data_IF_216078649060
#
_entry.id   IF_216078649060
#
_cell.length_a   1.000
_cell.length_b   1.000
_cell.length_c   1.000
_cell.angle_alpha   90.00
_cell.angle_beta   90.00
_cell.angle_gamma   90.00
#
_symmetry.space_group_name_H-M   'P 1'
#
loop_
_entity.id
_entity.type
_entity.pdbx_description
1 polymer ?
#
# COMPACT_ATOMS: atom_id res chain seq x y z
N UNK A 1 -7.25 32.91 0.31
CA UNK A 1 -7.33 33.57 -1.21
C UNK A 1 -8.08 31.46 -1.24
N UNK A 2 -8.80 31.39 -2.87
CA UNK A 2 -8.89 30.80 -3.19
C UNK A 2 -7.45 29.27 -3.36
N UNK A 3 -7.90 28.17 -3.36
CA UNK A 3 -6.39 27.17 -3.48
C UNK A 3 -5.95 28.04 -5.33
N UNK A 4 -5.22 27.79 -5.87
CA UNK A 4 -4.90 27.61 -7.12
C UNK A 4 -5.25 26.51 -8.27
N UNK A 5 -5.69 26.74 -9.48
CA UNK A 5 -5.77 26.21 -10.51
C UNK A 5 -4.26 26.43 -11.26
N UNK A 6 -3.49 25.12 -11.28
CA UNK A 6 -2.73 24.30 -12.03
C UNK A 6 -2.65 24.19 -13.51
N UNK A 7 -1.80 24.09 -14.44
CA UNK A 7 -1.78 23.14 -15.54
C UNK A 7 -0.39 22.81 -15.73
N UNK A 8 -0.33 21.39 -16.02
CA UNK A 8 0.59 20.69 -16.20
C UNK A 8 0.67 19.85 -17.40
N UNK A 9 2.04 18.92 -17.92
CA UNK A 9 2.15 18.11 -18.76
C UNK A 9 1.86 16.67 -18.13
N UNK A 10 2.24 16.41 -16.65
CA UNK A 10 1.97 15.37 -16.09
C UNK A 10 1.94 15.66 -14.72
N UNK A 11 0.54 15.27 -14.49
CA UNK A 11 -0.13 15.26 -12.41
C UNK A 11 0.26 13.95 -11.92
N UNK A 12 1.32 13.83 -11.23
CA UNK A 12 1.32 12.24 -10.35
C UNK A 12 0.55 12.60 -9.01
N UNK A 13 -0.13 11.97 -9.00
CA UNK A 13 -1.05 11.83 -7.68
C UNK A 13 -0.23 10.46 -6.75
N UNK A 14 0.16 11.03 -5.30
CA UNK A 14 1.26 10.16 -4.64
C UNK A 14 2.48 10.38 -4.79
N UNK A 15 3.41 10.38 -3.74
CA UNK A 15 4.66 10.78 -3.56
C UNK A 15 5.51 9.40 -2.94
N UNK A 16 4.38 8.24 -2.65
CA UNK A 16 5.47 7.27 -2.26
C UNK A 16 6.45 6.56 -3.48
N UNK A 17 6.79 5.54 -3.47
CA UNK A 17 8.11 4.66 -4.06
C UNK A 17 7.66 5.12 -4.95
N UNK A 18 6.71 4.42 -5.95
CA UNK A 18 5.65 4.07 -7.18
C UNK A 18 5.86 5.75 -7.74
N UNK A 19 5.50 6.71 -7.61
CA UNK A 19 5.13 8.12 -8.07
C UNK A 19 6.36 8.69 -7.93
N UNK A 20 7.33 8.82 -6.44
CA UNK A 20 8.90 9.71 -6.64
C UNK A 20 9.66 8.85 -7.53
N UNK A 21 9.46 7.59 -7.86
CA UNK A 21 10.34 7.11 -8.89
C UNK A 21 9.96 7.39 -10.25
N UNK A 22 8.43 7.46 -10.67
CA UNK A 22 8.24 7.85 -12.04
C UNK A 22 8.85 9.81 -12.14
N UNK A 23 8.58 10.47 -11.09
CA UNK A 23 8.63 11.76 -11.00
C UNK A 23 10.36 11.96 -11.41
N UNK A 24 11.36 11.23 -10.94
CA UNK A 24 12.47 11.26 -10.83
C UNK A 24 13.10 10.91 -12.39
N UNK A 25 12.48 9.72 -13.18
CA UNK A 25 12.55 8.97 -14.42
C UNK A 25 12.30 10.19 -15.33
N UNK A 26 11.24 10.89 -15.17
CA UNK A 26 10.76 11.83 -15.93
C UNK A 26 12.09 13.06 -15.72
N UNK A 27 12.17 13.59 -14.68
CA UNK A 27 13.37 14.99 -14.37
C UNK A 27 14.60 14.43 -15.17
N UNK A 28 14.94 13.18 -15.56
CA UNK A 28 15.74 12.48 -16.44
C UNK A 28 15.48 12.78 -17.41
N UNK A 29 13.95 12.90 -17.83
CA UNK A 29 13.89 12.92 -19.49
C UNK A 29 13.93 14.18 -19.85
N UNK A 30 14.46 15.33 -18.90
CA UNK A 30 14.00 17.05 -19.18
C UNK A 30 13.32 17.65 -18.64
N UNK A 31 11.75 16.69 -18.68
CA UNK A 31 10.65 17.42 -17.89
C UNK A 31 10.86 18.00 -16.55
N UNK A 32 10.28 19.56 -16.32
CA UNK A 32 10.76 20.33 -15.12
C UNK A 32 9.80 19.88 -14.29
N UNK A 33 9.69 19.24 -12.95
CA UNK A 33 9.00 19.43 -12.03
C UNK A 33 9.06 20.36 -11.31
N UNK A 34 7.46 20.45 -10.22
CA UNK A 34 7.15 21.92 -10.23
C UNK A 34 6.72 22.65 -10.86
N UNK A 35 6.76 22.38 -12.63
CA UNK A 35 6.10 23.06 -13.71
C UNK A 35 5.52 22.26 -14.96
N UNK A 36 6.18 21.64 -15.32
CA UNK A 36 5.71 20.73 -15.93
C UNK A 36 5.24 18.88 -15.97
N UNK A 37 6.09 18.73 -14.47
CA UNK A 37 5.80 17.44 -14.10
C UNK A 37 5.22 17.82 -12.51
N UNK A 38 3.72 18.02 -12.08
CA UNK A 38 3.12 18.21 -10.78
C UNK A 38 3.20 16.97 -10.02
N UNK A 39 3.62 17.04 -8.74
CA UNK A 39 3.32 15.74 -7.85
C UNK A 39 2.70 16.11 -6.52
N UNK A 40 1.38 15.44 -6.38
CA UNK A 40 0.54 15.76 -5.35
C UNK A 40 0.48 14.48 -4.30
N UNK A 41 0.79 14.82 -3.12
CA UNK A 41 0.63 13.84 -1.89
C UNK A 41 0.01 14.35 -0.86
N UNK A 42 -1.02 13.48 -0.18
CA UNK A 42 -2.24 13.45 0.75
C UNK A 42 -1.89 13.54 1.93
N UNK A 43 0.08 12.97 2.51
CA UNK A 43 0.57 13.13 3.47
C UNK A 43 0.71 14.55 4.26
N UNK A 44 1.18 14.68 5.22
CA UNK A 44 1.69 16.15 6.00
C UNK A 44 3.29 16.32 5.61
N UNK A 45 3.91 14.83 4.81
CA UNK A 45 5.55 15.03 4.80
C UNK A 45 5.78 13.68 3.95
N UNK A 46 6.72 13.90 3.44
CA UNK A 46 7.38 12.48 3.01
C UNK A 46 7.35 11.01 3.49
N UNK A 47 7.48 9.98 3.08
CA UNK A 47 7.74 8.59 3.48
C UNK A 47 6.18 7.97 2.86
N UNK A 48 5.20 8.45 2.33
CA UNK A 48 4.11 8.05 1.27
C UNK A 48 3.21 6.80 2.86
N UNK A 49 3.45 5.81 2.12
CA UNK A 49 2.49 5.32 2.98
C UNK A 49 3.37 4.25 4.57
N UNK A 50 4.44 4.76 4.63
CA UNK A 50 5.68 4.48 5.85
C UNK A 50 5.62 5.10 6.76
N UNK A 51 5.09 6.81 6.52
CA UNK A 51 4.62 7.40 7.43
C UNK A 51 3.98 7.28 8.83
N UNK A 52 3.18 6.56 8.26
CA UNK A 52 2.22 5.90 9.11
C UNK A 52 2.30 4.53 9.65
N UNK A 53 3.24 4.02 9.72
CA UNK A 53 3.18 3.10 10.15
C UNK A 53 3.21 3.21 11.96
N UNK A 54 3.17 2.01 12.59
CA UNK A 54 2.71 2.29 14.04
C UNK A 54 4.59 2.35 14.67
N UNK A 55 5.00 2.56 15.01
CA UNK A 55 6.06 3.13 15.69
C UNK A 55 7.34 1.97 16.68
N UNK A 56 6.62 0.56 16.79
CA UNK A 56 7.21 -0.27 17.28
C UNK A 56 7.39 -1.26 16.30
N UNK A 57 7.36 -1.25 14.43
CA UNK A 57 7.42 -1.42 13.55
C UNK A 57 9.27 -1.14 12.74
N UNK A 58 10.06 -2.22 13.24
CA UNK A 58 11.47 -1.67 12.91
C UNK A 58 11.71 -1.67 11.57
N UNK A 59 13.26 -0.84 11.07
CA UNK A 59 13.53 -1.27 9.54
C UNK A 59 13.51 -2.85 9.27
N UNK A 60 14.53 -3.56 10.52
CA UNK A 60 14.85 -5.22 10.29
C UNK A 60 13.97 -5.81 10.36
N UNK A 61 12.60 -5.23 11.47
CA UNK A 61 11.04 -5.81 10.91
C UNK A 61 10.23 -6.16 9.90
N UNK A 62 10.60 -5.15 8.63
CA UNK A 62 10.21 -5.07 7.60
C UNK A 62 10.53 -6.42 6.66
N UNK A 63 9.73 -6.26 5.65
CA UNK A 63 10.30 -6.96 4.38
C UNK A 63 11.44 -5.94 3.83
N UNK A 64 12.29 -6.51 3.48
CA UNK A 64 13.71 -5.46 2.33
C UNK A 64 12.63 -4.45 1.67
N UNK A 65 13.35 -3.23 2.00
CA UNK A 65 13.21 -2.45 0.94
C UNK A 65 14.42 -2.13 -0.06
N UNK A 66 13.79 -2.07 -1.39
CA UNK A 66 15.02 -1.65 -2.42
C UNK A 66 14.92 0.30 -2.34
N UNK A 67 16.44 0.40 -2.68
CA UNK A 67 16.21 1.96 -2.81
C UNK A 67 15.74 2.42 -3.91
N UNK A 68 15.42 3.82 -3.76
CA UNK A 68 14.52 4.62 -4.92
C UNK A 68 16.11 4.49 -5.93
N UNK A 69 15.48 5.18 -7.71
CA UNK A 69 16.99 5.20 -8.47
C UNK A 69 17.65 6.50 -8.04
N UNK A 70 18.75 6.43 -8.56
CA UNK A 70 20.20 7.32 -7.86
C UNK A 70 20.39 7.67 -6.55
N UNK A 71 19.76 6.59 -5.65
CA UNK A 71 20.39 7.10 -4.23
C UNK A 71 21.29 5.85 -3.87
N UNK A 72 21.65 4.74 -4.64
CA UNK A 72 22.36 3.97 -4.39
C UNK A 72 24.26 5.07 -4.87
N UNK A 73 24.56 5.80 -5.65
CA UNK A 73 25.68 6.52 -6.21
C UNK A 73 25.77 7.53 -5.12
N UNK A 74 24.28 7.81 -4.26
CA UNK A 74 25.00 8.94 -3.34
C UNK A 74 25.12 8.45 -2.08
N UNK A 75 25.37 7.62 -1.69
CA UNK A 75 25.69 6.03 -0.62
C UNK A 75 24.98 6.45 0.30
N UNK A 76 23.84 6.90 0.35
CA UNK A 76 22.07 6.84 0.98
C UNK A 76 21.60 5.94 0.50
N UNK A 77 21.39 4.80 1.32
CA UNK A 77 20.48 3.21 1.24
C UNK A 77 20.42 2.90 2.02
N UNK A 78 19.12 1.68 2.54
CA UNK A 78 18.42 1.48 3.53
C UNK A 78 18.98 0.38 4.32
N UNK A 79 19.86 -0.31 3.55
CA UNK A 79 21.11 -1.26 4.11
C UNK A 79 22.03 -0.90 4.84
N UNK A 80 22.32 0.35 4.98
CA UNK A 80 22.85 1.18 5.52
C UNK A 80 22.66 1.59 6.93
N UNK A 81 20.83 2.44 6.97
CA UNK A 81 20.19 2.51 8.15
C UNK A 81 20.23 1.27 9.61
N UNK A 82 20.30 1.54 10.68
CA UNK A 82 20.19 1.17 12.15
C UNK A 82 18.85 0.07 11.55
N UNK A 83 19.02 -1.02 11.89
CA UNK A 83 17.80 -1.93 12.02
C UNK A 83 17.02 -1.76 12.89
N UNK A 84 17.76 -1.63 13.84
CA UNK A 84 16.26 -1.06 15.48
C UNK A 84 15.64 -0.19 15.30
N UNK A 85 15.82 0.64 14.32
CA UNK A 85 15.15 2.53 14.23
C UNK A 85 13.63 1.79 13.80
N UNK A 86 12.96 2.85 14.17
CA UNK A 86 11.40 2.59 13.37
C UNK A 86 11.36 2.50 12.35
N UNK A 87 10.60 2.06 11.49
CA UNK A 87 10.85 2.04 9.94
C UNK A 87 10.20 3.58 9.49
N UNK A 88 9.07 4.06 10.36
CA UNK A 88 8.43 5.23 9.51
C UNK A 88 9.43 6.02 9.39
N UNK A 89 10.39 6.58 10.62
CA UNK A 89 11.11 7.27 10.27
C UNK A 89 12.45 7.66 9.34
N UNK A 90 13.21 6.07 9.46
CA UNK A 90 14.10 5.75 8.11
C UNK A 90 13.48 5.97 6.90
N UNK A 91 12.21 5.86 6.52
CA UNK A 91 11.90 5.54 5.41
C UNK A 91 11.36 6.94 5.25
N UNK A 92 10.70 8.12 6.06
CA UNK A 92 10.55 9.27 5.71
C UNK A 92 11.60 10.32 5.50
N UNK A 93 12.62 9.75 5.92
CA UNK A 93 14.34 10.63 6.08
C UNK A 93 15.00 10.64 4.85
N UNK A 94 14.75 9.07 4.58
CA UNK A 94 15.21 8.85 2.72
C UNK A 94 14.51 9.43 2.27
N UNK A 95 12.91 9.09 1.91
CA UNK A 95 12.10 9.64 0.89
C UNK A 95 12.62 11.42 0.76
N UNK A 96 12.74 11.95 2.07
CA UNK A 96 12.50 13.57 2.04
C UNK A 96 14.00 14.27 1.18
N UNK A 97 15.11 13.24 1.91
CA UNK A 97 16.41 13.21 1.04
C UNK A 97 16.28 13.20 -0.35
N UNK A 98 15.88 12.11 -0.60
CA UNK A 98 15.40 12.03 -2.51
C UNK A 98 14.81 12.93 -3.04
N UNK A 99 13.58 13.71 -2.78
CA UNK A 99 13.01 14.56 -2.68
C UNK A 99 13.83 15.77 -3.42
N UNK A 100 14.27 15.93 -1.53
CA UNK A 100 15.81 17.62 -1.80
C UNK A 100 16.85 16.75 -3.12
N UNK A 101 17.31 15.68 -3.34
CA UNK A 101 18.34 15.77 -3.74
C UNK A 101 17.88 15.62 -5.62
N UNK A 102 16.65 15.44 -5.92
CA UNK A 102 16.51 15.62 -7.02
C UNK A 102 15.70 16.78 -7.46
N UNK A 103 15.57 17.46 -6.47
CA UNK A 103 14.49 18.34 -6.84
C UNK A 103 13.15 18.51 -7.43
N UNK A 104 12.58 17.27 -6.52
CA UNK A 104 10.81 16.59 -6.85
C UNK A 104 10.26 17.57 -5.80
N UNK A 105 9.69 18.54 -6.27
CA UNK A 105 8.84 19.58 -5.40
C UNK A 105 7.20 19.21 -5.66
N UNK A 106 7.16 18.53 -4.33
CA UNK A 106 6.01 17.51 -3.81
C UNK A 106 4.81 18.62 -3.10
N UNK A 107 3.65 19.06 -3.56
CA UNK A 107 2.94 19.63 -3.10
C UNK A 107 1.64 18.86 -2.08
N UNK A 108 1.89 19.33 -0.87
CA UNK A 108 1.35 18.85 0.36
C UNK A 108 0.29 19.76 1.07
N UNK A 109 -0.26 19.36 1.99
CA UNK A 109 -1.17 18.18 1.69
C UNK A 109 -1.89 18.30 0.72
N UNK A 110 -2.31 17.25 -0.28
CA UNK A 110 -3.37 17.89 -1.25
C UNK A 110 -4.00 16.32 -1.28
N UNK A 111 -5.05 16.19 -1.22
CA UNK A 111 -6.00 14.72 -1.15
C UNK A 111 -6.79 15.10 -2.61
N UNK A 112 -6.53 14.38 -3.83
CA UNK A 112 -6.91 13.97 -5.33
C UNK A 112 -8.66 13.67 -4.74
N UNK A 113 -9.21 14.18 -5.30
CA UNK A 113 -10.76 13.29 -4.61
C UNK A 113 -11.41 13.21 -5.95
N UNK A 114 -11.35 13.27 -7.46
CA UNK A 114 -11.26 12.90 -8.88
C UNK A 114 -10.69 13.35 -10.18
N UNK A 115 -10.79 12.37 -11.03
CA UNK A 115 -10.15 12.63 -11.90
C UNK A 115 -11.19 12.70 -12.80
N UNK A 116 -11.40 13.36 -13.94
CA UNK A 116 -12.17 13.48 -14.82
C UNK A 116 -11.66 14.07 -16.79
N UNK A 117 -12.13 13.36 -17.59
CA UNK A 117 -12.13 14.28 -18.51
C UNK A 117 -12.60 15.58 -18.68
N UNK A 118 -11.21 16.54 -19.27
CA UNK A 118 -12.07 18.10 -19.75
C UNK A 118 -11.45 18.37 -20.89
N UNK A 119 -11.90 17.94 -22.04
CA UNK A 119 -11.76 18.03 -23.03
C UNK A 119 -10.28 16.80 -23.95
N UNK A 120 -9.41 17.97 -24.24
CA UNK A 120 -8.29 16.91 -24.59
C UNK A 120 -7.48 16.59 -23.25
N UNK A 121 -7.87 17.29 -22.03
CA UNK A 121 -7.16 16.77 -21.11
C UNK A 121 -7.85 15.82 -20.13
N UNK A 122 -6.74 15.77 -18.65
CA UNK A 122 -7.34 15.58 -17.40
C UNK A 122 -7.78 15.97 -16.24
N UNK A 123 -8.74 16.82 -15.88
CA UNK A 123 -8.80 17.22 -14.95
C UNK A 123 -8.99 16.77 -13.03
N UNK A 124 -7.85 16.97 -12.60
CA UNK A 124 -7.74 16.07 -11.29
C UNK A 124 -8.18 17.61 -9.96
N UNK A 125 -9.17 17.28 -10.00
CA UNK A 125 -9.89 17.55 -8.77
C UNK A 125 -9.30 17.47 -7.59
N UNK A 126 -8.62 18.19 -6.18
CA UNK A 126 -8.38 18.31 -5.06
C UNK A 126 -9.39 18.51 -3.93
N UNK A 127 -9.86 18.07 -2.71
CA UNK A 127 -10.57 18.04 -1.65
C UNK A 127 -10.11 19.15 -1.24
N UNK A 128 -11.25 19.79 -0.91
CA UNK A 128 -11.65 21.38 0.01
C UNK A 128 -10.40 20.86 1.34
N UNK A 129 -9.53 22.31 1.62
CA UNK A 129 -8.37 22.46 2.19
C UNK A 129 -7.17 21.79 1.42
N UNK A 130 -6.91 21.43 -0.03
CA UNK A 130 -5.63 21.03 -0.01
C UNK A 130 -5.07 22.32 -0.47
N UNK A 131 -3.35 22.13 -1.09
CA UNK A 131 -2.41 23.37 -1.19
C UNK A 131 -3.13 23.97 -3.03
N UNK A 132 -3.95 22.30 -3.41
CA UNK A 132 -4.27 23.13 -5.07
C UNK A 132 -5.79 22.93 -5.26
N UNK A 133 -6.40 23.40 -6.12
CA UNK A 133 -8.09 23.11 -6.17
C UNK A 133 -8.32 22.10 -7.40
N UNK A 134 -7.17 22.55 -8.55
CA UNK A 134 -7.47 21.65 -9.41
C UNK A 134 -5.97 21.79 -9.93
N UNK A 135 -5.93 21.04 -10.85
CA UNK A 135 -4.65 20.49 -11.84
C UNK A 135 -5.50 19.82 -13.51
N UNK A 136 -5.08 20.81 -14.41
CA UNK A 136 -5.24 20.28 -15.50
C UNK A 136 -4.16 19.49 -15.99
N UNK A 137 -4.21 18.28 -16.98
CA UNK A 137 -2.78 17.47 -17.03
C UNK A 137 -2.78 16.81 -18.49
N UNK A 138 -2.08 16.86 -19.16
CA UNK A 138 -2.46 15.81 -20.36
C UNK A 138 -2.22 14.89 -20.14
N UNK A 139 -1.33 13.88 -18.92
CA UNK A 139 -1.24 13.16 -18.20
C UNK A 139 -1.17 13.15 -16.89
N UNK A 140 -2.36 11.88 -16.59
CA UNK A 140 -2.30 11.88 -14.88
C UNK A 140 -1.35 10.06 -14.78
N UNK A 141 -0.76 10.03 -13.47
CA UNK A 141 -0.17 9.02 -13.18
C UNK A 141 -0.83 9.17 -11.53
N UNK A 142 -1.58 7.80 -11.70
CA UNK A 142 -2.26 7.31 -10.26
C UNK A 142 -1.15 6.55 -9.30
N UNK A 143 -0.23 7.14 -8.35
CA UNK A 143 0.69 6.26 -7.56
C UNK A 143 0.46 6.20 -6.13
N UNK A 144 -0.97 6.26 -6.08
CA UNK A 144 -1.82 6.33 -4.65
C UNK A 144 -1.74 4.98 -3.97
N UNK A 145 -0.80 4.02 -3.95
CA UNK A 145 -0.89 2.89 -3.24
C UNK A 145 -2.33 2.76 -2.91
N UNK A 146 -2.18 1.51 -1.67
CA UNK A 146 -3.57 0.70 -1.13
C UNK A 146 -3.35 1.25 0.35
N UNK A 147 -2.41 2.19 0.92
CA UNK A 147 -2.64 2.25 2.32
C UNK A 147 -4.17 2.81 3.06
N UNK A 148 -4.24 3.34 2.72
CA UNK A 148 -5.82 4.51 2.78
C UNK A 148 -7.16 3.27 2.39
N UNK A 149 -6.96 2.18 2.39
CA UNK A 149 -8.13 1.50 1.57
C UNK A 149 -7.72 0.01 2.13
N UNK A 150 -7.78 -0.28 3.33
CA UNK A 150 -7.89 -1.43 4.01
C UNK A 150 -8.87 -2.35 3.89
N UNK A 151 -8.85 -3.50 3.59
CA UNK A 151 -9.84 -4.17 3.20
C UNK A 151 -10.72 -4.96 5.08
N UNK A 152 -11.76 -4.57 4.50
CA UNK A 152 -12.97 -5.08 6.13
C UNK A 152 -13.64 -6.20 5.22
N UNK A 153 -13.73 -7.82 5.41
CA UNK A 153 -14.82 -8.16 5.17
C UNK A 153 -16.03 -8.10 5.95
N UNK A 154 -16.94 -7.85 4.94
CA UNK A 154 -18.25 -8.68 5.47
C UNK A 154 -18.39 -9.72 6.67
N UNK A 155 -18.96 -9.49 7.49
CA UNK A 155 -19.09 -10.34 9.01
C UNK A 155 -20.71 -9.78 9.39
N UNK A 156 -21.44 -10.85 9.78
CA UNK A 156 -23.05 -10.46 10.46
C UNK A 156 -22.28 -10.23 11.93
N UNK A 157 -23.40 -9.31 12.37
CA UNK A 157 -23.38 -9.16 13.71
C UNK A 157 -22.22 -7.99 14.05
N UNK A 158 -21.38 -7.75 13.20
CA UNK A 158 -20.31 -6.87 13.09
C UNK A 158 -20.62 -5.35 13.51
N UNK A 159 -21.69 -4.36 13.90
CA UNK A 159 -22.00 -3.41 14.06
C UNK A 159 -22.54 -3.73 15.59
N UNK A 160 -22.90 -4.63 16.32
CA UNK A 160 -23.30 -5.13 17.07
C UNK A 160 -21.95 -5.48 18.38
N UNK A 161 -21.10 -5.38 17.68
CA UNK A 161 -20.01 -5.78 18.55
C UNK A 161 -19.18 -5.00 19.35
N UNK A 162 -19.46 -4.54 20.57
CA UNK A 162 -19.48 -3.58 21.39
C UNK A 162 -17.84 -3.12 21.69
N UNK A 163 -16.77 -4.53 21.41
CA UNK A 163 -15.18 -4.13 21.56
C UNK A 163 -14.78 -3.54 20.82
N UNK A 164 -13.36 -3.19 21.19
CA UNK A 164 -12.73 -2.24 19.89
C UNK A 164 -12.53 -3.55 18.73
N UNK A 165 -13.41 -2.40 17.51
CA UNK A 165 -12.28 -2.65 16.05
C UNK A 165 -12.01 -2.26 15.48
N UNK A 166 -10.57 -2.52 15.24
CA UNK A 166 -9.11 -1.75 14.12
C UNK A 166 -9.11 -2.26 13.04
N UNK A 167 -8.23 -1.76 11.77
CA UNK A 167 -7.76 -2.26 10.89
C UNK A 167 -6.65 -1.83 10.99
N UNK A 168 -5.70 -2.17 9.60
CA UNK A 168 -3.74 -2.53 10.18
C UNK A 168 -3.76 -0.57 9.91
N UNK A 169 -3.80 0.27 9.50
CA UNK A 169 -4.10 1.94 9.73
C UNK A 169 -3.63 2.52 10.87
N UNK A 170 -5.00 1.82 11.38
CA UNK A 170 -5.54 2.44 12.67
C UNK A 170 -4.60 1.41 14.18
N UNK A 171 -3.71 0.61 13.65
CA UNK A 171 -2.73 -0.03 14.84
C UNK A 171 -1.70 1.24 15.00
N UNK A 172 -1.47 1.42 16.28
CA UNK A 172 -0.38 2.02 17.17
C UNK A 172 0.03 1.71 17.39
N UNK A 173 0.39 0.78 18.16
CA UNK A 173 1.42 -0.12 19.22
C UNK A 173 0.67 -1.33 20.06
N UNK A 174 1.19 -1.98 20.58
CA UNK A 174 0.70 -3.31 21.28
C UNK A 174 -0.23 -2.68 22.84
N UNK A 175 0.24 -2.00 23.34
CA UNK A 175 0.21 -1.11 24.57
C UNK A 175 -1.76 -1.03 24.96
N UNK A 176 -2.40 -0.74 23.78
CA UNK A 176 -3.92 -0.03 23.51
C UNK A 176 -4.27 -1.94 23.73
N UNK A 177 -3.52 -2.82 24.07
CA UNK A 177 -4.23 -4.20 24.16
C UNK A 177 -4.11 -5.23 25.45
N UNK A 178 -3.60 -4.42 26.38
CA UNK A 178 -2.86 -5.14 27.51
C UNK A 178 -4.04 -5.51 28.22
N UNK A 179 -3.94 -6.28 28.75
CA UNK A 179 -5.15 -6.95 28.98
C UNK A 179 -6.53 -7.44 28.45
N UNK A 180 -6.21 -7.12 27.47
CA UNK A 180 -7.43 -7.65 26.56
C UNK A 180 -7.76 -9.26 26.10
N UNK A 181 -8.92 -9.46 25.54
CA UNK A 181 -9.06 -10.69 24.86
C UNK A 181 -9.03 -10.16 23.44
N UNK A 182 -7.77 -10.41 22.54
CA UNK A 182 -7.94 -9.79 21.25
C UNK A 182 -8.09 -11.26 20.02
N UNK A 183 -8.95 -10.92 19.12
CA UNK A 183 -9.16 -11.47 17.86
C UNK A 183 -8.13 -11.23 16.83
N UNK A 184 -6.92 -11.93 16.63
CA UNK A 184 -6.45 -11.13 15.29
C UNK A 184 -7.16 -11.64 14.05
N UNK A 185 -7.71 -11.23 12.82
CA UNK A 185 -7.75 -11.95 11.81
C UNK A 185 -7.16 -11.84 10.74
N UNK A 186 -6.84 -12.68 10.06
CA UNK A 186 -5.63 -12.27 8.45
C UNK A 186 -4.31 -13.29 8.51
N UNK A 187 -4.37 -14.17 7.41
CA UNK A 187 -2.99 -14.84 7.71
C UNK A 187 -1.60 -14.19 6.46
N UNK A 188 -1.81 -12.84 6.82
CA UNK A 188 -0.48 -11.61 5.71
C UNK A 188 0.36 -11.72 7.16
N UNK A 189 1.55 -11.15 6.59
CA UNK A 189 2.66 -10.45 7.22
C UNK A 189 2.14 -9.70 8.65
N UNK A 190 1.17 -8.35 8.50
CA UNK A 190 0.74 -7.97 9.48
C UNK A 190 -0.27 -8.61 10.47
N UNK A 191 -0.81 -9.58 10.29
CA UNK A 191 -1.16 -10.14 11.34
C UNK A 191 -0.49 -11.11 12.07
N UNK A 192 1.01 -11.49 11.54
CA UNK A 192 1.70 -12.44 12.48
C UNK A 192 2.53 -11.06 13.18
N UNK A 193 2.88 -9.75 12.79
CA UNK A 193 3.33 -9.01 13.28
C UNK A 193 2.42 -8.73 14.68
N UNK A 194 1.44 -8.60 14.52
CA UNK A 194 -0.42 -7.98 15.30
C UNK A 194 -0.26 -9.26 16.79
N UNK A 195 -0.08 -10.73 16.12
CA UNK A 195 0.42 -11.87 16.65
C UNK A 195 1.49 -11.56 17.96
N UNK A 196 2.71 -11.14 17.46
CA UNK A 196 3.84 -10.99 18.29
C UNK A 196 3.47 -9.76 19.19
N UNK A 197 3.69 -9.03 18.84
CA UNK A 197 3.22 -7.51 19.64
C UNK A 197 2.43 -7.95 20.79
N UNK A 198 1.48 -7.88 20.34
CA UNK A 198 -0.24 -7.91 21.11
C UNK A 198 0.10 -9.13 21.45
N UNK A 199 0.24 -10.60 21.54
CA UNK A 199 0.77 -11.67 22.22
C UNK A 199 1.46 -11.31 23.54
N UNK A 200 2.28 -10.18 23.77
CA UNK A 200 3.00 -10.08 25.15
C UNK A 200 2.47 -9.45 25.82
N UNK A 201 1.08 -8.56 25.71
CA UNK A 201 0.81 -7.45 26.02
C UNK A 201 -1.41 -7.83 26.74
N UNK A 202 -1.62 -8.85 25.91
CA UNK A 202 -2.90 -9.40 25.76
C UNK A 202 -3.23 -10.29 27.00
N UNK A 203 -4.65 -10.68 27.36
CA UNK A 203 -4.57 -11.46 28.56
C UNK A 203 -4.67 -12.92 27.72
N UNK A 204 -5.14 -12.65 26.34
CA UNK A 204 -5.38 -13.73 25.56
C UNK A 204 -5.51 -13.28 24.15
N UNK A 205 -4.43 -14.30 23.00
CA UNK A 205 -4.83 -13.99 21.41
C UNK A 205 -5.52 -14.96 20.72
N UNK A 206 -6.14 -14.55 19.55
CA UNK A 206 -6.86 -15.80 19.25
C UNK A 206 -6.39 -15.65 17.50
N UNK A 207 -6.09 -16.57 16.59
CA UNK A 207 -5.75 -16.17 15.67
C UNK A 207 -7.00 -16.82 14.24
N UNK A 208 -7.54 -15.89 13.68
CA UNK A 208 -8.25 -16.20 12.70
C UNK A 208 -8.14 -16.53 11.21
N UNK A 209 -8.30 -16.70 10.43
CA UNK A 209 -7.91 -16.90 8.69
C UNK A 209 -8.72 -18.02 8.23
N UNK A 210 -9.20 -17.49 7.07
CA UNK A 210 -10.70 -17.85 5.87
C UNK A 210 -9.67 -19.41 5.18
N UNK A 211 -8.37 -18.67 5.17
CA UNK A 211 -7.76 -20.20 4.70
C UNK A 211 -6.35 -20.45 5.40
N UNK A 212 -5.75 -22.09 5.32
CA UNK A 212 -4.77 -22.31 6.15
C UNK A 212 -3.26 -21.24 5.41
N UNK A 213 -2.73 -20.72 6.38
CA UNK A 213 -1.84 -20.01 5.45
C UNK A 213 -0.41 -20.62 5.20
N UNK A 214 0.33 -20.79 4.10
CA UNK A 214 1.14 -21.52 3.90
C UNK A 214 2.69 -21.10 4.38
N UNK A 215 3.48 -21.84 4.83
CA UNK A 215 4.90 -21.33 5.52
C UNK A 215 6.11 -22.53 4.30
N UNK A 216 7.02 -21.87 4.27
CA UNK A 216 7.93 -21.96 3.51
C UNK A 216 9.18 -21.78 3.75
N UNK A 217 10.56 -22.19 3.60
CA UNK A 217 11.99 -21.93 4.35
C UNK A 217 12.32 -21.14 3.17
N UNK A 218 12.90 -20.43 3.51
CA UNK A 218 13.93 -18.80 2.95
C UNK A 218 14.76 -20.08 1.97
N UNK A 219 14.67 -20.51 0.93
CA UNK A 219 15.29 -21.18 -0.02
C UNK A 219 15.13 -19.90 -1.07
N UNK A 220 16.38 -19.26 -1.47
CA UNK A 220 16.44 -18.41 -2.74
C UNK A 220 15.98 -18.61 -4.14
N UNK A 221 16.18 -20.09 -4.68
CA UNK A 221 15.99 -20.32 -5.92
C UNK A 221 14.69 -20.26 -5.89
N UNK A 222 13.30 -21.13 -4.59
CA UNK A 222 11.96 -21.21 -4.89
C UNK A 222 11.42 -20.38 -4.63
N UNK A 223 11.93 -19.30 -3.83
CA UNK A 223 11.66 -17.90 -3.53
C UNK A 223 11.31 -16.71 -4.70
N UNK A 224 12.27 -16.81 -5.76
CA UNK A 224 12.43 -16.30 -6.65
C UNK A 224 11.42 -16.94 -7.60
N UNK A 225 11.09 -18.26 -7.77
CA UNK A 225 10.00 -18.59 -8.54
C UNK A 225 8.79 -18.51 -8.49
N UNK A 226 8.35 -18.79 -7.24
CA UNK A 226 6.96 -18.23 -6.29
C UNK A 226 7.33 -16.77 -6.78
N UNK A 227 7.96 -15.55 -6.71
CA UNK A 227 7.31 -14.66 -7.17
C UNK A 227 7.22 -14.53 -8.53
N UNK A 228 7.79 -14.72 -9.33
CA UNK A 228 7.48 -14.77 -10.45
C UNK A 228 6.15 -15.40 -10.88
N UNK A 229 5.83 -16.27 -10.37
CA UNK A 229 4.20 -16.98 -10.55
C UNK A 229 3.13 -16.09 -10.03
N UNK A 230 3.63 -14.92 -8.85
CA UNK A 230 3.38 -14.25 -7.90
C UNK A 230 2.65 -13.17 -8.89
N UNK A 231 3.81 -12.22 -9.58
CA UNK A 231 3.80 -11.04 -10.60
C UNK A 231 2.70 -11.85 -11.75
N UNK A 232 3.43 -13.41 -12.68
CA UNK A 232 2.28 -13.52 -13.55
C UNK A 232 1.02 -13.70 -13.03
N UNK A 233 0.42 -13.56 -12.02
CA UNK A 233 -0.91 -13.79 -11.45
C UNK A 233 -1.72 -12.45 -11.89
N UNK A 234 -0.79 -11.82 -10.84
CA UNK A 234 -1.39 -10.02 -10.37
C UNK A 234 -0.86 -9.17 -11.71
N UNK A 235 -0.22 -9.58 -13.17
CA UNK A 235 -0.17 -9.29 -14.55
C UNK A 235 -1.25 -9.61 -15.41
N UNK A 236 -2.00 -10.88 -14.73
CA UNK A 236 -3.04 -11.25 -15.77
C UNK A 236 -4.37 -10.73 -14.80
N UNK A 237 -4.43 -11.30 -13.60
CA UNK A 237 -5.45 -10.06 -13.15
C UNK A 237 -5.85 -8.64 -13.79
N UNK A 238 -3.94 -7.55 -13.62
CA UNK A 238 -4.45 -6.14 -14.10
C UNK A 238 -4.62 -6.11 -15.50
N UNK A 239 -4.25 -7.12 -16.42
CA UNK A 239 -4.38 -6.85 -17.71
C UNK A 239 -6.15 -7.60 -18.17
N UNK A 240 -6.73 -8.17 -16.89
CA UNK A 240 -8.19 -8.56 -17.71
C UNK A 240 -9.17 -7.81 -16.44
N UNK A 241 -8.51 -6.86 -15.48
CA UNK A 241 -9.66 -5.67 -14.77
C UNK A 241 -9.95 -6.65 -13.46
N UNK A 242 -9.73 -7.66 -13.21
CA UNK A 242 -10.06 -8.59 -12.02
C UNK A 242 -9.58 -7.78 -11.17
N UNK A 243 -9.92 -8.29 -9.92
CA UNK A 243 -9.15 -7.57 -8.47
C UNK A 243 -7.68 -7.94 -8.25
N UNK A 244 -6.89 -7.77 -7.74
CA UNK A 244 -5.77 -8.19 -7.79
C UNK A 244 -5.73 -8.70 -6.38
N UNK A 245 -5.47 -10.11 -6.97
CA UNK A 245 -4.79 -11.59 -5.67
C UNK A 245 -3.64 -10.85 -4.17
N UNK A 246 -3.89 -11.19 -3.45
CA UNK A 246 -2.52 -10.59 -2.40
C UNK A 246 -1.29 -11.26 -2.87
N UNK A 247 -0.40 -10.97 -2.98
CA UNK A 247 1.10 -11.92 -2.98
C UNK A 247 1.10 -12.43 -2.08
N UNK A 248 0.76 -12.41 -0.52
CA UNK A 248 0.93 -13.55 0.00
C UNK A 248 -0.15 -14.95 0.19
N UNK A 249 -0.86 -14.65 -1.11
CA UNK A 249 -1.65 -15.52 -0.79
C UNK A 249 -1.45 -16.24 -2.04
N UNK A 250 -0.24 -16.19 -2.62
CA UNK A 250 -0.16 -16.66 -3.46
C UNK A 250 1.43 -17.79 -3.93
N UNK A 251 2.57 -16.97 -2.85
CA UNK A 251 3.68 -17.00 -2.42
C UNK A 251 3.48 -17.76 -1.30
N UNK A 252 2.69 -17.57 -0.24
CA UNK A 252 3.29 -17.83 1.34
C UNK A 252 4.03 -17.00 1.88
N UNK A 253 4.11 -17.18 3.17
CA UNK A 253 4.71 -16.82 4.02
C UNK A 253 6.48 -17.24 4.27
N UNK A 254 7.62 -16.42 4.10
CA UNK A 254 8.77 -17.29 4.41
C UNK A 254 8.63 -17.70 5.90
N UNK A 255 9.53 -18.74 6.61
CA UNK A 255 9.65 -18.73 7.75
C UNK A 255 11.16 -17.82 8.17
N UNK A 256 10.21 -16.75 8.77
CA UNK A 256 11.78 -16.06 8.82
C UNK A 256 12.03 -16.44 10.70
N UNK A 257 12.81 -15.17 11.17
CA UNK A 257 13.20 -15.42 12.94
C UNK A 257 11.34 -14.45 13.60
N UNK A 258 10.74 -13.96 13.17
CA UNK A 258 9.10 -13.44 13.56
C UNK A 258 8.34 -15.02 13.52
N UNK A 259 8.02 -16.02 12.46
CA UNK A 259 7.46 -17.31 12.16
C UNK A 259 8.27 -17.76 13.62
N UNK A 260 9.62 -18.71 13.44
CA UNK A 260 10.03 -19.41 14.23
C UNK A 260 9.71 -18.81 15.71
N UNK A 261 9.50 -17.21 16.30
CA UNK A 261 9.25 -16.92 17.24
C UNK A 261 8.18 -17.33 17.63
N UNK A 262 6.77 -16.94 16.92
CA UNK A 262 5.62 -17.32 16.99
C UNK A 262 5.83 -18.62 17.18
N UNK A 263 5.75 -19.67 16.56
CA UNK A 263 6.05 -21.20 16.58
C UNK A 263 6.54 -21.45 18.11
N UNK A 264 7.87 -21.12 18.11
CA UNK A 264 8.19 -21.23 20.28
C UNK A 264 7.36 -20.78 20.57
N UNK A 265 6.46 -19.58 20.73
CA UNK A 265 5.56 -19.40 21.27
C UNK A 265 4.03 -19.93 21.97
N UNK A 266 3.96 -21.14 20.87
CA UNK A 266 2.31 -21.47 20.43
C UNK A 266 1.70 -20.72 19.72
N UNK A 267 2.09 -18.80 19.42
CA UNK A 267 0.68 -18.19 19.14
C UNK A 267 0.54 -18.59 17.47
N UNK A 268 1.20 -19.53 16.49
CA UNK A 268 0.72 -19.72 15.38
C UNK A 268 -0.51 -21.33 15.42
N UNK A 269 -1.35 -21.60 16.51
CA UNK A 269 -2.75 -21.84 16.83
C UNK A 269 -3.64 -21.44 15.78
N UNK A 270 -4.06 -21.44 15.11
CA UNK A 270 -5.03 -20.78 13.98
C UNK A 270 -6.16 -21.34 14.05
N UNK A 271 -6.95 -20.48 14.31
CA UNK A 271 -8.69 -20.89 14.24
C UNK A 271 -9.44 -20.77 13.11
N UNK A 272 -10.32 -21.36 12.41
CA UNK A 272 -10.94 -21.17 11.05
C UNK A 272 -11.93 -19.73 11.19
N UNK A 273 -12.35 -19.16 10.22
CA UNK A 273 -12.99 -17.71 10.15
C UNK A 273 -14.20 -17.97 11.32
N UNK A 274 -14.56 -16.89 11.59
CA UNK A 274 -15.99 -17.22 12.18
C UNK A 274 -17.21 -16.81 11.60
N UNK A 275 -18.27 -17.05 12.05
CA UNK A 275 -18.88 -16.61 10.77
C UNK A 275 -20.54 -15.87 11.58
N UNK A 276 -20.26 -14.84 12.55
CA UNK A 276 -20.69 -13.82 12.81
C UNK A 276 -20.04 -12.94 14.31
N UNK A 277 -20.33 -11.94 14.56
CA UNK A 277 -20.39 -11.67 15.55
C UNK A 277 -21.19 -11.09 16.23
N UNK A 278 -21.67 -10.73 18.23
CA UNK A 278 -22.43 -10.07 19.01
C UNK A 278 -21.57 -9.91 19.80
N UNK A 279 -22.57 -8.80 20.94
CA UNK A 279 -21.99 -7.83 21.34
C UNK A 279 -20.82 -8.71 22.13
N UNK A 280 -20.14 -9.34 22.62
CA UNK A 280 -19.50 -9.92 23.50
C UNK A 280 -18.46 -10.98 22.68
N UNK A 281 -18.59 -10.75 21.55
CA UNK A 281 -17.51 -11.53 20.83
C UNK A 281 -17.98 -12.14 19.48
N UNK A 282 -16.93 -13.50 18.98
CA UNK A 282 -17.12 -13.65 17.82
C UNK A 282 -17.84 -15.59 18.09
N UNK A 283 -18.14 -16.10 16.86
CA UNK A 283 -19.31 -17.35 16.83
C UNK A 283 -18.82 -18.04 15.86
N UNK A 284 -18.61 -19.08 15.97
CA UNK A 284 -17.72 -20.30 14.58
C UNK A 284 -19.04 -20.40 14.25
N UNK A 285 -19.11 -21.28 12.68
CA UNK A 285 -20.31 -21.95 12.49
C UNK A 285 -21.01 -23.23 12.93
N UNK A 286 -20.02 -23.46 13.99
CA UNK A 286 -20.39 -25.29 15.04
C UNK A 286 -21.35 -24.44 16.12
N UNK A 287 -21.33 -23.09 16.22
CA UNK A 287 -21.72 -22.21 17.46
C UNK A 287 -21.56 -21.79 18.70
N UNK A 288 -19.89 -22.52 18.45
CA UNK A 288 -18.77 -21.70 19.79
C UNK A 288 -18.59 -20.46 19.84
N UNK A 289 -18.77 -19.69 20.54
CA UNK A 289 -18.83 -18.84 21.01
C UNK A 289 -17.09 -18.15 21.67
N UNK A 290 -16.64 -17.41 21.05
CA UNK A 290 -15.26 -17.10 22.03
C UNK A 290 -15.29 -15.58 22.06
N UNK A 291 -15.51 -15.50 23.63
CA UNK A 291 -15.32 -14.14 23.86
C UNK A 291 -14.16 -12.89 23.47
N UNK A 292 -14.28 -11.90 23.19
CA UNK A 292 -13.24 -11.59 22.77
C UNK A 292 -13.60 -9.84 23.11
N UNK A 293 -12.33 -8.99 23.20
CA UNK A 293 -12.71 -7.32 23.87
C UNK A 293 -12.22 -6.52 22.76
N UNK A 294 -11.25 -7.00 21.51
CA UNK A 294 -11.24 -6.83 20.27
C UNK A 294 -10.63 -7.54 19.41
N UNK A 295 -11.11 -6.98 17.76
CA UNK A 295 -10.69 -7.50 16.97
C UNK A 295 -9.91 -6.66 16.04
N UNK A 296 -8.61 -7.21 15.43
CA UNK A 296 -7.45 -6.77 14.64
C UNK A 296 -7.85 -7.24 13.11
N UNK A 297 -8.61 -6.48 12.28
CA UNK A 297 -8.88 -6.72 11.00
C UNK A 297 -7.59 -6.38 10.31
N UNK A 298 -6.25 -7.85 10.14
CA UNK A 298 -5.35 -7.48 9.42
C UNK A 298 -5.77 -8.17 8.01
N UNK A 299 -6.59 -7.96 7.24
CA UNK A 299 -7.25 -8.59 6.10
C UNK A 299 -6.77 -7.98 4.69
N UNK A 300 -5.95 -7.00 4.54
CA UNK A 300 -5.23 -6.08 3.37
C UNK A 300 -5.97 -5.30 3.16
N UNK A 301 -5.27 -4.96 2.05
CA UNK A 301 -5.79 -3.84 1.74
C UNK A 301 -6.24 -3.72 -0.13
N UNK A 302 -7.07 -2.84 -0.54
CA UNK A 302 -7.22 -2.36 -1.83
C UNK A 302 -6.41 -1.03 -2.41
N UNK A 303 -6.50 -1.04 -4.13
CA UNK A 303 -5.98 -0.27 -4.39
C UNK A 303 -6.38 0.80 -4.29
N UNK A 304 -6.10 2.02 -3.63
CA UNK A 304 -6.83 3.30 -3.69
C UNK A 304 -7.60 4.26 -5.06
N UNK A 305 -8.32 3.47 -5.18
CA UNK A 305 -8.22 4.04 -7.32
C UNK A 305 -9.94 4.88 -7.12
N UNK A 306 -10.16 5.25 -6.20
CA UNK A 306 -11.86 5.63 -6.22
C UNK A 306 -11.56 6.91 -6.74
N UNK A 307 -11.00 8.16 -6.93
CA UNK A 307 -10.65 8.97 -7.08
C UNK A 307 -10.88 8.81 -9.12
N UNK A 308 -10.68 7.63 -9.53
CA UNK A 308 -10.84 7.15 -10.95
C UNK A 308 -11.98 7.10 -11.58
N UNK A 309 -12.69 6.88 -10.57
CA UNK A 309 -14.28 6.45 -11.46
C UNK A 309 -15.09 7.14 -12.36
N UNK A 310 -15.04 8.47 -11.62
CA UNK A 310 -15.66 9.18 -12.91
C UNK A 310 -15.05 9.19 -14.52
N UNK A 311 -13.89 8.44 -14.39
CA UNK A 311 -13.67 8.28 -15.67
C UNK A 311 -14.21 6.88 -16.35
N UNK A 312 -14.79 6.15 -15.65
CA UNK A 312 -15.80 4.80 -16.69
C UNK A 312 -14.45 3.85 -15.98
N UNK A 313 -13.68 3.88 -15.68
CA UNK A 313 -12.73 2.85 -15.92
C UNK A 313 -12.40 2.00 -14.78
N UNK A 314 -12.56 2.30 -13.68
CA UNK A 314 -12.69 1.16 -12.39
C UNK A 314 -14.23 0.43 -12.76
N UNK A 315 -14.19 -0.74 -13.08
CA UNK A 315 -15.03 -2.17 -13.24
C UNK A 315 -16.03 -2.32 -12.05
N UNK A 316 -17.01 -3.01 -12.21
CA UNK A 316 -17.96 -3.52 -11.20
C UNK A 316 -17.12 -4.03 -10.37
N UNK A 317 -15.88 -5.03 -10.60
CA UNK A 317 -15.35 -5.53 -9.50
C UNK A 317 -14.19 -4.61 -8.85
N UNK A 318 -14.24 -3.40 -9.51
CA UNK A 318 -13.32 -2.48 -8.24
C UNK A 318 -11.58 -2.69 -9.27
N UNK A 319 -11.69 -3.26 -10.08
CA UNK A 319 -10.29 -3.26 -11.35
C UNK A 319 -10.17 -2.53 -11.93
N UNK A 320 -9.02 -2.45 -12.44
CA UNK A 320 -8.80 -1.35 -14.04
C UNK A 320 -7.99 -2.06 -14.34
N UNK A 321 -8.62 -2.31 -15.92
CA UNK A 321 -7.46 -3.35 -17.10
C UNK A 321 -6.17 -2.20 -16.93
N UNK A 322 -5.18 -2.97 -17.17
CA UNK A 322 -3.52 -1.98 -17.17
C UNK A 322 -2.60 -2.92 -18.37
N UNK A 323 -2.30 -2.23 -19.37
CA UNK A 323 -1.28 -2.95 -20.01
C UNK A 323 0.15 -2.15 -19.91
N UNK A 324 1.10 -2.77 -19.30
CA UNK A 324 2.42 -1.99 -19.02
C UNK A 324 2.30 -0.51 -18.17
N UNK A 325 1.07 -0.77 -16.72
CA UNK A 325 1.20 0.29 -16.35
C UNK A 325 -0.36 1.28 -16.68
N UNK A 326 -0.55 1.85 -18.20
CA UNK A 326 -0.90 2.59 -18.79
C UNK A 326 -2.41 2.02 -18.85
N UNK A 327 -3.44 2.45 -18.63
CA UNK A 327 -5.03 1.89 -18.76
C UNK A 327 -5.48 1.98 -20.06
N UNK A 328 -5.96 0.69 -20.12
CA UNK A 328 -6.91 0.41 -21.25
C UNK A 328 -7.75 1.20 -21.71
N UNK A 329 -7.96 1.84 -22.76
CA UNK A 329 -8.80 3.18 -23.32
C UNK A 329 -8.82 4.28 -23.08
N UNK A 330 -6.98 4.64 -22.41
CA UNK A 330 -7.13 5.85 -21.54
C UNK A 330 -5.46 6.61 -21.95
N UNK A 331 -5.39 6.63 -22.73
CA UNK A 331 -3.97 6.67 -23.56
C UNK A 331 -2.88 7.60 -22.68
N UNK A 332 -3.38 8.42 -21.91
CA UNK A 332 -2.76 9.45 -20.82
C UNK A 332 -2.78 9.08 -19.72
N UNK A 333 -3.44 8.02 -19.47
CA UNK A 333 -3.92 7.46 -17.77
C UNK A 333 -3.08 6.32 -17.14
N UNK A 334 -1.65 6.34 -15.92
CA UNK A 334 -1.67 5.49 -15.92
C UNK A 334 -1.45 5.35 -13.96
N UNK A 335 -1.15 3.89 -14.08
CA UNK A 335 -1.59 3.63 -12.38
C UNK A 335 0.12 3.05 -12.35
N UNK A 336 0.80 3.83 -11.23
CA UNK A 336 2.00 3.18 -10.93
C UNK A 336 1.90 2.73 -9.00
N UNK A 337 2.70 0.94 -9.24
CA UNK A 337 2.85 0.70 -8.22
C UNK A 337 1.46 -0.36 -8.38
N UNK A 338 0.70 -0.49 -9.11
CA UNK A 338 -0.64 -1.21 -8.99
C UNK A 338 -0.36 -2.88 -9.89
N UNK A 339 -0.74 -3.45 -9.12
CA UNK A 339 -0.19 -5.36 -9.72
C UNK A 339 0.64 -5.67 -9.54
N UNK A 340 1.13 -6.30 -10.68
CA UNK A 340 2.86 -6.37 -10.84
C UNK A 340 3.56 -5.34 -10.15
N UNK A 341 3.94 -4.40 -10.43
CA UNK A 341 4.44 -2.99 -9.92
C UNK A 341 4.47 -2.49 -8.49
N UNK A 342 3.53 -3.65 -7.64
CA UNK A 342 3.83 -3.24 -6.03
C UNK A 342 4.08 -3.33 -5.48
N UNK A 343 5.46 -4.23 -5.62
CA UNK A 343 6.92 -4.34 -5.09
C UNK A 343 8.03 -3.25 -5.21
N UNK A 344 8.73 -3.07 -4.54
CA UNK A 344 9.67 -1.99 -4.25
C UNK A 344 10.86 -2.09 -5.30
N UNK A 345 11.04 -3.35 -5.90
CA UNK A 345 12.16 -3.33 -6.98
C UNK A 345 10.70 -3.35 -8.13
N UNK A 346 9.97 -4.26 -8.61
CA UNK A 346 9.11 -3.59 -9.63
C UNK A 346 8.87 -2.26 -9.70
N UNK A 347 8.50 -1.87 -8.71
CA UNK A 347 7.70 -0.13 -9.46
C UNK A 347 9.04 0.64 -9.44
N UNK A 348 10.31 0.61 -9.14
CA UNK A 348 11.47 1.19 -9.94
C UNK A 348 11.73 0.69 -11.24
N UNK A 349 11.45 -0.29 -11.55
CA UNK A 349 11.67 -0.89 -12.50
C UNK A 349 10.41 -0.06 -13.96
N UNK A 350 9.12 -0.56 -13.33
CA UNK A 350 8.15 0.11 -13.83
C UNK A 350 8.10 1.28 -14.40
N UNK A 351 8.43 2.27 -13.39
CA UNK A 351 8.57 4.06 -13.41
C UNK A 351 9.26 3.84 -14.61
N UNK A 352 10.31 3.37 -15.01
CA UNK A 352 11.27 3.96 -15.90
C UNK A 352 11.10 3.37 -17.20
N UNK A 353 9.85 2.62 -17.73
CA UNK A 353 9.57 1.63 -18.48
C UNK A 353 8.19 3.21 -18.47
N UNK A 354 7.48 3.22 -17.38
CA UNK A 354 5.90 4.53 -17.39
C UNK A 354 6.51 5.88 -17.90
N UNK A 355 7.45 6.34 -17.45
CA UNK A 355 8.40 7.86 -17.75
C UNK A 355 8.40 7.89 -19.52
N UNK A 356 9.22 6.53 -20.09
CA UNK A 356 9.53 6.03 -21.34
C UNK A 356 8.19 6.31 -22.28
N UNK A 357 7.39 6.10 -21.60
CA UNK A 357 6.14 5.76 -22.61
C UNK A 357 5.40 7.60 -22.36
N UNK A 358 5.10 8.08 -21.53
CA UNK A 358 4.40 9.42 -21.28
C UNK A 358 5.52 10.80 -22.26
N UNK A 359 7.22 10.12 -22.34
CA UNK A 359 7.92 11.54 -23.10
C UNK A 359 7.03 11.10 -24.39
N UNK A 360 6.78 9.94 -24.88
CA UNK A 360 6.86 9.48 -26.03
C UNK A 360 5.09 10.28 -26.35
N UNK A 361 4.07 10.20 -25.45
CA UNK A 361 2.96 10.76 -25.91
C UNK A 361 2.81 12.83 -25.85
N UNK A 362 3.91 12.70 -25.17
CA UNK A 362 4.21 13.98 -25.14
C UNK A 362 4.96 14.73 -26.03
N UNK A 363 5.55 14.00 -26.62
CA UNK A 363 6.84 14.30 -27.96
C UNK A 363 5.54 14.39 -28.56
N UNK A 364 6.35 16.19 -29.75
CA UNK A 364 5.20 16.66 -30.06
C UNK A 364 4.66 16.42 -31.48
#
# INVERSE_FOLDING_TARGET
MPAPHLTADVAIVGAGQAGLAVAYHLARRGLQVGSQVVVLDRGPGPGGAWQHRWETLTLGGTHRLHDLPGMTDAGVTFDAAPADRPAREVVSEYYGAYETRHGLDVLRPVVVSAVERAGDVYRVRCAPGSAVETVDARVVVSATGTWTSPRTPFMPGRDAFEGLQITTPEYTGPERFRGLRVAVVGGGTSALTFLDEVGDVASSVLWFTRRVPSFHEEEAELSAERGRTAVAIQDEAARSGRPLPSIVSVTGLPRSALVRRLESAGRLARLPMFASMDAAGVLTRSGMHFPVDAVIWATGFRPEIAHLRPLGVVNELGGVAVEDGQVVGEPGLFLAGYGPQASTISSNRAARVTARRIATILAP
#
